data_IF_862376417104
#
_entry.id   IF_862376417104
#
_cell.length_a   1.000
_cell.length_b   1.000
_cell.length_c   1.000
_cell.angle_alpha   90.00
_cell.angle_beta   90.00
_cell.angle_gamma   90.00
#
_symmetry.space_group_name_H-M   'P 1'
#
loop_
_entity.id
_entity.type
_entity.pdbx_description
1 polymer ?
#
# COMPACT_ATOMS: atom_id res chain seq x y z
N UNK A 1 -6.96 13.89 14.93
CA UNK A 1 -5.56 13.42 14.69
C UNK A 1 -4.66 14.57 14.43
N UNK A 2 -3.18 14.65 15.04
CA UNK A 2 -2.30 15.62 14.56
C UNK A 2 -1.19 15.07 14.19
N UNK A 3 -0.50 14.99 12.76
CA UNK A 3 0.91 14.32 12.61
C UNK A 3 1.87 16.01 12.16
N UNK A 4 2.53 15.95 12.61
CA UNK A 4 3.80 16.80 12.20
C UNK A 4 3.68 16.84 10.78
N UNK A 5 3.55 18.18 10.25
CA UNK A 5 3.42 18.75 8.84
C UNK A 5 5.32 18.76 7.94
N UNK A 6 6.14 18.53 8.86
CA UNK A 6 7.61 18.53 8.92
C UNK A 6 8.36 16.79 7.96
N UNK A 7 7.36 15.81 8.43
CA UNK A 7 7.55 14.64 7.99
C UNK A 7 7.02 14.92 6.60
N UNK A 8 6.42 15.28 5.83
CA UNK A 8 5.74 15.48 4.81
C UNK A 8 6.68 16.43 3.87
N UNK A 9 6.83 15.99 2.16
CA UNK A 9 7.77 16.46 1.43
C UNK A 9 6.98 16.92 0.01
N UNK A 10 7.01 17.94 -1.02
CA UNK A 10 6.88 17.70 -2.10
C UNK A 10 7.94 17.20 -3.04
N UNK A 11 7.47 15.83 -3.97
CA UNK A 11 8.53 15.40 -5.05
C UNK A 11 7.48 14.66 -6.04
N UNK A 12 8.26 14.97 -7.11
CA UNK A 12 7.60 14.13 -8.41
C UNK A 12 7.44 12.81 -8.21
N UNK A 13 6.03 12.20 -8.42
CA UNK A 13 5.90 10.76 -8.13
C UNK A 13 6.31 9.95 -9.04
N UNK A 14 7.07 10.09 -10.41
CA UNK A 14 7.97 9.51 -10.87
C UNK A 14 9.40 9.03 -10.41
N UNK A 15 10.10 10.19 -9.55
CA UNK A 15 11.20 9.96 -9.05
C UNK A 15 11.22 9.15 -7.90
N UNK A 16 10.10 8.66 -6.87
CA UNK A 16 9.94 8.27 -5.71
C UNK A 16 10.45 6.39 -5.68
N UNK A 17 10.59 5.95 -5.00
CA UNK A 17 11.16 4.32 -4.93
C UNK A 17 10.02 3.60 -5.02
N UNK A 18 9.86 2.95 -5.48
CA UNK A 18 8.34 1.70 -5.00
C UNK A 18 8.29 1.27 -3.89
N UNK A 19 7.27 1.23 -3.55
CA UNK A 19 6.53 1.21 -2.42
C UNK A 19 6.34 2.59 -1.75
N UNK A 20 6.84 3.81 -2.43
CA UNK A 20 6.68 4.95 -1.64
C UNK A 20 4.92 5.47 -1.86
N UNK A 21 4.61 5.73 0.02
CA UNK A 21 2.72 6.46 -0.31
C UNK A 21 2.93 7.80 -0.97
N UNK A 22 2.17 8.07 -1.57
CA UNK A 22 1.97 9.08 -2.22
C UNK A 22 0.30 9.78 -1.99
N UNK A 23 0.44 10.95 -1.31
CA UNK A 23 -1.02 11.67 -1.58
C UNK A 23 -0.93 12.48 -2.86
N UNK A 24 -2.30 12.03 -3.03
CA UNK A 24 -2.69 12.92 -4.42
C UNK A 24 -4.40 13.34 -4.60
N UNK A 25 -4.55 14.53 -4.58
CA UNK A 25 -6.23 15.09 -4.10
C UNK A 25 -6.36 14.74 -2.78
N UNK A 26 -7.23 13.49 -2.41
CA UNK A 26 -7.58 12.87 -1.37
C UNK A 26 -7.45 11.68 -0.59
N UNK A 27 -7.07 10.92 -2.03
CA UNK A 27 -6.63 9.63 -1.61
C UNK A 27 -5.20 9.17 -1.87
N UNK A 28 -4.92 8.52 -1.27
CA UNK A 28 -3.59 7.63 -0.83
C UNK A 28 -3.32 6.69 -1.88
N UNK A 29 -2.28 6.90 -2.47
CA UNK A 29 -1.52 5.67 -3.94
C UNK A 29 0.16 5.08 -3.05
N UNK A 30 0.30 3.96 -3.71
CA UNK A 30 1.36 3.57 -3.34
C UNK A 30 1.90 3.13 -5.14
N UNK A 31 3.12 3.78 -4.91
CA UNK A 31 3.93 3.27 -6.19
C UNK A 31 4.05 1.90 -6.59
N UNK A 32 3.59 1.17 -7.35
CA UNK A 32 4.03 0.35 -7.32
C UNK A 32 4.88 -0.07 -8.93
N UNK A 33 5.04 -1.59 -8.66
CA UNK A 33 5.65 -2.46 -10.55
C UNK A 33 4.80 -3.90 -10.74
N UNK A 34 4.06 -3.57 -11.51
CA UNK A 34 3.31 -4.97 -12.41
C UNK A 34 3.22 -5.37 -12.94
N UNK A 35 3.39 -6.85 -13.54
CA UNK A 35 3.94 -7.18 -14.87
C UNK A 35 2.84 -7.56 -15.72
N UNK A 36 2.51 -7.29 -16.03
CA UNK A 36 0.79 -7.75 -17.25
C UNK A 36 1.54 -7.62 -18.82
N UNK A 37 0.77 -8.85 -18.99
CA UNK A 37 1.32 -9.17 -20.69
C UNK A 37 2.93 -9.67 -21.08
N UNK A 38 3.77 -10.04 -19.97
CA UNK A 38 5.25 -9.82 -20.46
C UNK A 38 5.78 -8.91 -20.03
N UNK A 39 4.97 -7.41 -20.02
CA UNK A 39 5.73 -6.25 -19.30
C UNK A 39 5.38 -5.68 -18.69
N UNK A 40 6.68 -5.01 -18.02
CA UNK A 40 6.74 -4.09 -16.68
C UNK A 40 6.28 -3.34 -16.47
N UNK A 41 5.22 -2.71 -15.84
CA UNK A 41 4.84 -1.17 -15.72
C UNK A 41 4.99 -0.25 -14.56
N UNK A 42 5.13 0.80 -14.45
CA UNK A 42 5.70 1.35 -13.03
C UNK A 42 3.94 2.20 -12.88
N UNK A 43 3.04 2.26 -11.96
CA UNK A 43 2.04 2.47 -11.76
C UNK A 43 1.52 3.14 -10.45
N UNK A 44 0.50 3.58 -10.20
CA UNK A 44 0.36 4.12 -8.99
C UNK A 44 -1.34 3.39 -8.36
N UNK A 45 -0.79 2.58 -7.45
CA UNK A 45 -2.10 1.91 -6.59
C UNK A 45 -2.85 2.40 -5.50
N UNK A 46 -4.16 3.01 -5.82
CA UNK A 46 -5.18 3.37 -5.11
C UNK A 46 -5.26 2.51 -4.08
N UNK A 47 -4.81 3.49 -2.59
CA UNK A 47 -4.82 2.79 -1.47
C UNK A 47 -6.48 2.73 -0.64
N UNK A 48 -7.04 4.04 -1.13
CA UNK A 48 -8.16 4.98 -0.11
C UNK A 48 -9.23 5.04 -1.14
N UNK A 49 -10.12 5.41 -0.92
CA UNK A 49 -11.39 6.03 -1.75
C UNK A 49 -12.65 4.93 -2.66
N UNK A 50 -12.71 5.56 -3.97
CA UNK A 50 -14.37 4.89 -4.40
C UNK A 50 -13.70 3.86 -5.14
N UNK A 51 -12.69 3.87 -5.47
CA UNK A 51 -11.24 3.37 -6.58
C UNK A 51 -10.34 2.43 -5.98
N UNK A 52 -10.14 2.41 -5.18
CA UNK A 52 -9.58 1.24 -4.23
C UNK A 52 -9.31 -0.02 -4.58
N UNK A 53 -7.92 -0.63 -5.18
CA UNK A 53 -7.29 -1.26 -5.77
C UNK A 53 -7.37 -1.13 -7.33
N UNK A 54 -7.19 0.02 -8.10
CA UNK A 54 -7.41 0.39 -9.54
C UNK A 54 -6.02 0.83 -8.93
N UNK A 55 -5.19 1.13 -10.52
CA UNK A 55 -4.48 1.55 -10.47
C UNK A 55 -4.46 2.48 -12.14
N UNK A 56 -3.29 3.32 -11.93
CA UNK A 56 -3.29 4.46 -13.19
C UNK A 56 -1.67 4.33 -13.42
N UNK A 57 -1.54 4.56 -14.91
CA UNK A 57 -0.33 4.75 -15.28
C UNK A 57 0.44 6.32 -15.23
N UNK A 58 1.75 6.42 -15.58
CA UNK A 58 2.62 7.63 -15.13
C UNK A 58 2.69 8.40 -16.44
N UNK A 59 1.02 8.47 -16.95
CA UNK A 59 1.28 9.33 -18.40
C UNK A 59 1.51 11.33 -18.72
N UNK A 60 1.36 11.30 -17.08
CA UNK A 60 1.38 12.73 -16.93
C UNK A 60 2.31 13.04 -15.78
N UNK A 61 3.62 12.81 -15.51
CA UNK A 61 4.24 13.29 -14.33
C UNK A 61 3.97 14.32 -13.29
N UNK A 62 3.57 14.15 -12.63
CA UNK A 62 2.76 15.49 -11.74
C UNK A 62 3.61 15.51 -10.14
N UNK A 63 3.30 16.56 -9.48
CA UNK A 63 4.00 16.52 -7.87
C UNK A 63 2.93 15.90 -6.88
N UNK A 64 3.46 15.78 -6.18
CA UNK A 64 2.88 15.12 -4.74
C UNK A 64 3.18 15.01 -3.93
N UNK A 65 2.65 14.40 -2.88
CA UNK A 65 2.79 14.83 -1.58
C UNK A 65 3.21 13.25 -0.58
N UNK A 66 4.70 13.26 -0.24
CA UNK A 66 4.95 12.09 0.30
C UNK A 66 5.98 12.36 1.57
N UNK A 67 6.21 11.13 1.72
CA UNK A 67 6.88 11.11 3.36
C UNK A 67 8.76 11.09 3.22
N UNK A 68 9.09 11.91 3.91
CA UNK A 68 10.75 11.96 4.11
C UNK A 68 11.69 10.95 4.31
N UNK A 69 12.56 10.82 3.69
CA UNK A 69 13.15 9.37 3.62
C UNK A 69 13.80 8.99 4.96
N UNK A 70 14.21 7.90 5.39
CA UNK A 70 14.14 7.43 7.00
C UNK A 70 13.25 7.31 7.84
N UNK A 71 11.56 7.56 7.22
CA UNK A 71 10.53 6.79 8.44
C UNK A 71 10.54 5.57 8.15
N UNK A 72 9.84 4.68 9.12
CA UNK A 72 9.63 3.08 8.54
C UNK A 72 8.62 3.62 8.84
N UNK A 73 7.28 2.61 8.14
CA UNK A 73 5.78 2.29 7.75
C UNK A 73 5.78 1.07 8.57
N UNK A 74 4.64 1.05 9.01
CA UNK A 74 4.38 -0.26 9.94
C UNK A 74 2.97 -0.44 9.26
N UNK A 75 2.49 -2.05 9.40
CA UNK A 75 1.27 -2.06 8.76
C UNK A 75 0.48 -3.15 9.81
N UNK A 76 -0.62 -2.78 10.15
CA UNK A 76 -1.30 -2.96 11.58
C UNK A 76 -2.57 -3.90 10.82
N UNK A 77 -3.29 -4.57 11.25
CA UNK A 77 -4.29 -4.77 11.46
C UNK A 77 -5.74 -4.44 12.58
N UNK A 78 -6.83 -3.86 11.77
CA UNK A 78 -7.06 -3.09 12.75
C UNK A 78 -8.72 -3.74 13.14
N UNK A 79 -8.71 -4.94 12.96
CA UNK A 79 -10.24 -5.81 12.92
C UNK A 79 -9.61 -7.36 12.84
N UNK A 80 -10.86 -8.17 13.09
CA UNK A 80 -10.56 -9.85 12.84
C UNK A 80 -9.78 -10.36 11.59
N UNK A 81 -8.65 -11.37 11.63
CA UNK A 81 -8.51 -12.20 10.89
C UNK A 81 -9.60 -12.98 10.00
N UNK A 82 -9.79 -13.06 8.47
CA UNK A 82 -10.50 -13.82 7.97
C UNK A 82 -10.00 -14.99 6.94
N UNK A 83 -10.66 -16.29 6.40
CA UNK A 83 -10.20 -16.99 5.68
C UNK A 83 -9.76 -18.62 6.04
N UNK A 84 -9.23 -19.44 5.51
CA UNK A 84 -8.87 -19.56 4.12
C UNK A 84 -9.82 -19.01 3.47
N UNK A 85 -10.08 -18.07 2.22
CA UNK A 85 -10.91 -17.92 1.19
C UNK A 85 -10.44 -17.18 -0.11
N UNK A 86 -10.99 -16.55 -1.31
CA UNK A 86 -10.73 -15.70 -1.82
C UNK A 86 -10.66 -14.28 -0.94
N UNK A 87 -9.30 -13.19 -0.88
CA UNK A 87 -9.63 -12.18 -0.10
C UNK A 87 -9.95 -10.80 -1.10
N UNK A 88 -11.20 -10.28 -1.13
CA UNK A 88 -11.26 -8.71 -1.35
C UNK A 88 -10.42 -8.54 -1.90
N UNK A 89 -10.28 -7.14 -2.99
CA UNK A 89 -9.52 -5.75 -3.33
C UNK A 89 -9.32 -4.84 -2.11
N UNK A 90 -8.08 -4.74 -1.93
CA UNK A 90 -7.62 -4.19 -0.67
C UNK A 90 -7.13 -4.87 0.31
N UNK A 91 -7.67 -6.18 0.32
CA UNK A 91 -7.01 -6.76 1.63
C UNK A 91 -5.54 -7.06 2.09
N UNK A 92 -5.27 -6.89 3.20
CA UNK A 92 -4.15 -7.23 3.52
C UNK A 92 -3.78 -8.68 3.48
N UNK A 93 -3.42 -9.49 2.94
CA UNK A 93 -3.07 -10.88 2.79
C UNK A 93 -1.67 -11.84 3.56
N UNK A 94 -1.65 -12.93 3.66
CA UNK A 94 -0.19 -13.45 3.80
C UNK A 94 0.21 -14.01 2.82
N UNK A 95 1.27 -14.74 2.24
CA UNK A 95 2.01 -15.81 1.70
C UNK A 95 1.83 -17.04 2.54
N UNK A 96 1.95 -17.91 1.04
CA UNK A 96 1.44 -19.52 1.36
C UNK A 96 2.19 -19.75 2.49
N UNK A 97 3.41 -19.03 2.70
CA UNK A 97 4.75 -19.49 3.61
C UNK A 97 4.56 -18.83 4.67
N UNK A 98 3.94 -18.39 5.12
CA UNK A 98 3.88 -17.26 6.41
C UNK A 98 4.39 -16.17 6.45
N UNK A 99 5.73 -16.04 5.65
CA UNK A 99 6.45 -15.06 5.96
C UNK A 99 6.78 -13.54 5.38
N UNK A 100 6.04 -13.32 4.64
CA UNK A 100 5.26 -12.01 3.67
C UNK A 100 3.74 -11.30 3.59
N UNK A 101 3.26 -10.32 3.33
CA UNK A 101 2.20 -10.06 3.01
C UNK A 101 2.33 -9.01 2.43
N UNK A 102 1.07 -8.80 1.68
CA UNK A 102 0.62 -8.03 0.19
C UNK A 102 -0.79 -8.00 0.60
N UNK A 103 -1.04 -6.52 -0.81
CA UNK A 103 -2.09 -6.26 -0.62
C UNK A 103 -2.88 -6.85 -2.21
N UNK A 104 -4.31 -7.48 -1.55
CA UNK A 104 -4.55 -8.33 -3.10
C UNK A 104 -5.38 -6.94 -3.85
N UNK A 105 -5.15 -7.01 -5.20
CA UNK A 105 -5.32 -5.87 -6.10
C UNK A 105 -6.67 -6.68 -7.49
N UNK A 106 -7.02 -5.55 -7.86
CA UNK A 106 -7.96 -6.26 -9.20
C UNK A 106 -6.97 -7.12 -9.73
N UNK A 107 -7.75 -7.87 -10.13
CA UNK A 107 -7.45 -9.25 -11.08
C UNK A 107 -6.59 -10.37 -10.69
N UNK A 108 -6.43 -10.39 -9.26
CA UNK A 108 -6.29 -11.22 -8.44
C UNK A 108 -4.89 -11.23 -8.24
N UNK A 109 -4.09 -9.65 -8.63
CA UNK A 109 -2.71 -9.93 -8.12
C UNK A 109 -2.57 -9.32 -6.95
N UNK A 110 -1.05 -9.42 -6.64
CA UNK A 110 -0.64 -9.11 -5.12
C UNK A 110 0.62 -8.43 -5.61
N UNK A 111 0.17 -7.35 -4.57
CA UNK A 111 1.36 -6.12 -4.18
C UNK A 111 2.09 -6.16 -2.95
N UNK A 112 3.29 -6.27 -2.70
CA UNK A 112 4.11 -6.02 -1.29
C UNK A 112 4.27 -4.60 -0.98
N UNK A 113 4.89 -4.40 0.03
CA UNK A 113 4.84 -3.18 0.69
C UNK A 113 6.16 -2.29 0.23
N UNK A 114 6.54 -3.21 -0.39
CA UNK A 114 7.84 -2.93 -1.25
C UNK A 114 7.54 -2.32 -3.03
N UNK A 115 6.19 -2.17 -2.80
CA UNK A 115 5.47 -1.89 -4.07
C UNK A 115 5.51 -3.18 -5.54
N UNK A 116 6.11 -4.19 -5.40
CA UNK A 116 6.55 -4.80 -6.27
C UNK A 116 5.53 -6.09 -6.17
N UNK A 117 5.31 -6.51 -7.20
CA UNK A 117 4.33 -7.84 -7.49
C UNK A 117 4.56 -9.13 -7.10
N UNK A 118 4.21 -10.12 -6.17
CA UNK A 118 4.35 -11.17 -6.03
C UNK A 118 3.25 -12.39 -6.29
N UNK A 119 3.92 -13.46 -6.69
CA UNK A 119 3.34 -14.93 -6.70
C UNK A 119 3.63 -15.51 -5.51
N UNK A 120 4.09 -15.48 -4.26
CA UNK A 120 3.91 -16.13 -3.27
C UNK A 120 2.73 -16.28 -2.63
N UNK A 121 1.74 -15.31 -2.96
CA UNK A 121 0.15 -15.09 -2.59
C UNK A 121 -0.70 -16.31 -3.35
N UNK A 122 -1.96 -17.64 -2.73
CA UNK A 122 -2.86 -17.98 -3.41
C UNK A 122 -3.91 -16.96 -3.11
N UNK A 123 -4.65 -16.61 -4.67
CA UNK A 123 -5.94 -15.80 -4.71
C UNK A 123 -7.41 -16.98 -4.42
N UNK A 124 -7.06 -18.11 -4.54
CA UNK A 124 -8.26 -19.18 -3.81
C UNK A 124 -8.46 -19.20 -2.43
N UNK A 125 -7.00 -19.53 -1.64
CA UNK A 125 -7.23 -19.74 -0.53
C UNK A 125 -6.22 -19.24 0.41
N UNK A 126 -6.62 -18.12 1.11
CA UNK A 126 -5.32 -17.15 1.96
C UNK A 126 -6.04 -16.64 3.04
N UNK A 127 -5.74 -16.73 4.13
CA UNK A 127 -5.89 -15.73 5.08
C UNK A 127 -5.39 -14.05 4.92
N UNK A 128 -6.75 -13.19 5.48
CA UNK A 128 -6.53 -12.18 4.93
C UNK A 128 -7.09 -11.40 6.10
N UNK A 129 -7.02 -9.75 6.26
CA UNK A 129 -7.55 -8.61 6.73
C UNK A 129 -8.09 -7.58 6.18
N UNK A 130 -9.54 -7.42 6.23
CA UNK A 130 -10.28 -6.63 5.32
C UNK A 130 -9.97 -4.83 5.48
N UNK A 131 -9.71 -4.58 7.67
CA UNK A 131 -9.35 -3.19 7.79
C UNK A 131 -7.93 -3.52 8.23
N UNK A 132 -7.19 -2.74 7.91
CA UNK A 132 -6.11 -2.79 8.31
C UNK A 132 -5.46 -1.16 8.17
N UNK A 133 -4.40 -1.01 8.55
CA UNK A 133 -3.63 0.74 8.50
C UNK A 133 -2.26 0.28 8.34
N UNK A 134 -1.88 1.53 7.95
CA UNK A 134 0.19 1.88 7.99
C UNK A 134 -0.43 3.02 8.70
N UNK A 135 0.69 2.88 9.55
CA UNK A 135 1.73 3.53 10.76
C UNK A 135 2.70 4.08 10.29
N UNK A 136 2.91 5.37 10.68
CA UNK A 136 4.93 6.22 10.56
C UNK A 136 5.26 5.61 11.58
N UNK A 137 6.15 5.39 11.98
CA UNK A 137 7.16 4.42 13.02
C UNK A 137 8.42 5.62 13.23
N UNK A 138 8.90 6.03 14.05
CA UNK A 138 9.81 6.83 13.96
C UNK A 138 11.27 6.01 14.37
N UNK A 139 12.36 6.62 14.29
CA UNK A 139 13.33 5.99 14.39
C UNK A 139 13.83 5.46 16.09
N UNK A 140 12.96 5.51 16.96
CA UNK A 140 13.14 5.01 18.16
C UNK A 140 12.25 3.98 18.10
N UNK A 141 11.34 3.83 17.15
CA UNK A 141 10.68 2.34 17.06
C UNK A 141 8.70 3.28 17.80
N UNK A 142 9.02 4.41 17.88
CA UNK A 142 7.34 4.95 18.47
C UNK A 142 6.53 5.29 17.31
N UNK A 143 5.36 5.47 17.68
CA UNK A 143 4.08 5.43 16.91
C UNK A 143 4.65 7.36 16.58
N UNK A 144 4.81 7.71 15.31
CA UNK A 144 4.79 9.40 15.01
C UNK A 144 3.42 9.99 14.54
N UNK A 145 2.23 9.88 15.90
CA UNK A 145 1.27 10.62 15.82
C UNK A 145 0.38 9.74 16.85
N UNK A 146 -0.92 9.82 17.00
CA UNK A 146 -1.87 9.02 17.64
C UNK A 146 -2.85 8.04 16.80
N UNK A 147 -2.64 7.79 15.51
CA UNK A 147 -3.32 7.39 15.27
C UNK A 147 -2.56 6.70 13.38
N UNK A 148 -3.18 6.06 12.91
CA UNK A 148 -2.83 5.39 11.75
C UNK A 148 -2.69 6.86 10.45
N UNK A 149 -1.74 7.09 9.81
CA UNK A 149 -1.63 7.53 8.13
C UNK A 149 -2.67 7.58 7.26
N UNK A 150 -2.89 5.88 7.00
CA UNK A 150 -3.72 5.25 5.96
C UNK A 150 -4.64 4.34 6.50
N UNK A 151 -6.08 4.09 6.48
CA UNK A 151 -6.67 3.26 7.08
C UNK A 151 -7.17 2.60 5.64
N UNK A 152 -7.51 1.26 5.63
CA UNK A 152 -7.74 1.09 4.33
C UNK A 152 -9.00 -0.43 4.74
N UNK A 153 -10.09 -0.37 4.18
CA UNK A 153 -11.10 -0.57 4.35
C UNK A 153 -11.75 -1.68 3.29
N UNK A 154 -11.52 -2.74 3.28
CA UNK A 154 -12.07 -3.59 2.01
C UNK A 154 -13.05 -4.19 2.34
#
# INVERSE_FOLDING_TARGET
MAIKASIFEIQKDYDLPLGSLIQQGKDWHMRIQLEEHGRTAELLLVLTGATMGEWTYFDNPSKCITLKPGLKLDVRVEDGLEGPAHPPVGSLVWSVDGKSQAICVSHGLFVTMEGVQSRLFSGHATFFARNWSIWIVGEDGKDIGSGPLVSIKA
#
